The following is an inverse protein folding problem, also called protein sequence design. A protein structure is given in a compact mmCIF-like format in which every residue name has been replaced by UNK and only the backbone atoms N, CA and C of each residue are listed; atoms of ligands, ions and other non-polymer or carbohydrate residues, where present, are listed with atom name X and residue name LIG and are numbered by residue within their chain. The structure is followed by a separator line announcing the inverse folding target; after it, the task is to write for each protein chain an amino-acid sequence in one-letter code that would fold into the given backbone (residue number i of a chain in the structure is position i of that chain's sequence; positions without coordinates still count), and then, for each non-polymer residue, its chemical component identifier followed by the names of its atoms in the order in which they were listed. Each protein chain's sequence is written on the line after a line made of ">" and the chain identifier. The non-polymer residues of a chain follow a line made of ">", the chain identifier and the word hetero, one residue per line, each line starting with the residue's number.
data_IF_349169023178
#
_entry.id   IF_349169023178
#
_cell.length_a   1.000
_cell.length_b   1.000
_cell.length_c   1.000
_cell.angle_alpha   90.00
_cell.angle_beta   90.00
_cell.angle_gamma   90.00
#
_symmetry.space_group_name_H-M   'P 1'
#
loop_
_entity.id
_entity.type
_entity.pdbx_description
1 polymer ?
#
# COMPACT_ATOMS: atom_id res chain seq x y z
N UNK A 1 -26.30 22.16 -52.23
CA UNK A 1 -25.29 22.99 -51.85
C UNK A 1 -24.43 21.92 -51.38
N UNK A 2 -23.33 21.35 -51.98
CA UNK A 2 -22.63 20.61 -51.29
C UNK A 2 -21.18 21.22 -50.60
N UNK A 3 -20.30 20.74 -49.59
CA UNK A 3 -19.34 21.55 -49.09
C UNK A 3 -17.89 21.19 -49.90
N UNK A 4 -17.25 21.91 -50.75
CA UNK A 4 -16.23 21.83 -51.68
C UNK A 4 -15.18 22.02 -50.63
N UNK A 5 -14.62 20.63 -49.95
CA UNK A 5 -13.04 20.36 -48.67
C UNK A 5 -12.28 20.84 -49.55
N UNK A 6 -11.66 21.58 -49.12
CA UNK A 6 -10.45 21.90 -49.51
C UNK A 6 -8.96 20.80 -49.41
N UNK A 7 -8.80 20.98 -50.29
CA UNK A 7 -7.31 19.50 -50.29
C UNK A 7 -6.16 19.91 -49.44
N UNK A 8 -6.03 21.04 -48.85
CA UNK A 8 -4.87 21.97 -48.00
C UNK A 8 -4.98 21.27 -46.62
N UNK A 9 -6.27 21.31 -46.07
CA UNK A 9 -7.02 20.66 -44.67
C UNK A 9 -6.25 18.98 -44.51
N UNK A 10 -6.97 18.05 -45.75
CA UNK A 10 -6.99 16.79 -45.83
C UNK A 10 -5.51 16.71 -45.95
N UNK A 11 -4.39 16.88 -46.43
CA UNK A 11 -3.07 17.07 -45.99
C UNK A 11 -2.63 17.52 -44.84
N UNK A 12 -2.53 18.35 -44.51
CA UNK A 12 -2.57 18.94 -42.94
C UNK A 12 -3.33 17.88 -41.81
N UNK A 13 -4.01 17.26 -41.56
CA UNK A 13 -4.60 16.11 -41.30
C UNK A 13 -3.94 14.69 -41.01
N UNK A 14 -3.85 15.00 -42.65
CA UNK A 14 -2.68 13.31 -42.59
C UNK A 14 -1.35 13.20 -42.12
N UNK A 15 -0.72 14.41 -42.38
CA UNK A 15 0.76 14.74 -41.86
C UNK A 15 0.80 14.92 -40.27
N UNK A 16 -0.56 15.39 -39.25
CA UNK A 16 -0.49 15.41 -38.19
C UNK A 16 -1.15 13.92 -37.56
N UNK A 17 -1.82 12.98 -38.46
CA UNK A 17 -1.80 11.62 -37.78
C UNK A 17 -0.62 10.70 -37.63
N UNK A 18 -0.09 10.51 -39.05
CA UNK A 18 1.52 10.31 -39.50
C UNK A 18 2.64 10.19 -38.13
N UNK A 19 2.47 11.96 -37.85
CA UNK A 19 3.16 11.96 -36.81
C UNK A 19 2.86 11.54 -35.59
N UNK A 20 1.81 11.90 -35.30
CA UNK A 20 1.65 10.83 -34.03
C UNK A 20 1.58 9.77 -34.10
N UNK A 21 1.32 8.79 -34.68
CA UNK A 21 1.42 7.66 -35.50
C UNK A 21 2.80 7.29 -34.99
N UNK A 22 3.61 7.79 -35.43
CA UNK A 22 5.41 8.17 -35.52
C UNK A 22 6.27 7.99 -33.83
N UNK A 23 5.40 8.95 -33.05
CA UNK A 23 5.78 9.35 -31.40
C UNK A 23 5.24 8.04 -30.42
N UNK A 24 3.90 7.35 -31.14
CA UNK A 24 3.34 6.89 -30.51
C UNK A 24 4.10 5.54 -30.55
N UNK A 25 4.66 5.01 -31.86
CA UNK A 25 5.71 3.66 -32.04
C UNK A 25 6.90 3.99 -31.24
N UNK A 26 7.06 4.92 -31.15
CA UNK A 26 8.37 5.65 -30.49
C UNK A 26 8.30 4.98 -29.19
N UNK A 27 7.44 5.82 -28.84
CA UNK A 27 7.38 5.73 -26.69
C UNK A 27 7.26 4.21 -26.67
N UNK A 28 6.20 3.26 -27.59
CA UNK A 28 6.10 2.19 -26.97
C UNK A 28 7.03 0.69 -27.25
N UNK A 29 8.23 1.47 -28.38
CA UNK A 29 9.43 0.56 -28.59
C UNK A 29 9.87 0.61 -27.91
N UNK A 30 10.34 2.53 -26.63
CA UNK A 30 11.22 2.73 -26.08
C UNK A 30 10.89 1.94 -24.33
N UNK A 31 9.40 1.74 -24.66
CA UNK A 31 8.63 1.05 -23.09
C UNK A 31 9.22 -0.81 -23.81
N UNK A 32 9.17 -1.10 -24.63
CA UNK A 32 9.41 -2.25 -24.61
C UNK A 32 10.84 -2.57 -24.36
N UNK A 33 12.18 -1.90 -24.53
CA UNK A 33 13.65 -2.08 -24.64
C UNK A 33 13.49 -1.96 -23.25
N UNK A 34 13.10 -0.82 -22.50
CA UNK A 34 13.21 -0.50 -20.74
C UNK A 34 12.65 -1.64 -20.41
N UNK A 35 11.94 -2.05 -20.95
CA UNK A 35 10.93 -3.65 -19.95
C UNK A 35 11.86 -4.46 -20.17
N UNK A 36 12.32 -4.84 -21.18
CA UNK A 36 13.14 -5.89 -21.65
C UNK A 36 15.06 -5.69 -20.86
N UNK A 37 15.41 -4.54 -20.94
CA UNK A 37 16.78 -4.03 -19.84
C UNK A 37 16.72 -4.31 -18.45
N UNK A 38 14.98 -4.05 -18.19
CA UNK A 38 14.99 -4.28 -16.11
C UNK A 38 14.89 -6.03 -16.36
N UNK A 39 14.18 -6.86 -17.49
CA UNK A 39 14.11 -8.34 -17.30
C UNK A 39 15.83 -8.84 -17.18
N UNK A 40 16.02 -8.58 -17.86
CA UNK A 40 17.84 -8.96 -18.45
C UNK A 40 18.13 -8.54 -16.87
N UNK A 41 18.38 -7.18 -16.49
CA UNK A 41 18.48 -7.01 -15.08
C UNK A 41 18.59 -8.04 -13.83
N UNK A 42 17.46 -8.20 -14.01
CA UNK A 42 17.07 -8.84 -13.01
C UNK A 42 17.15 -10.16 -13.25
N UNK A 43 17.59 -11.19 -14.21
CA UNK A 43 17.99 -12.46 -14.99
C UNK A 43 19.10 -12.34 -14.75
N UNK A 44 20.34 -11.06 -14.68
CA UNK A 44 21.43 -11.39 -14.13
C UNK A 44 21.95 -11.31 -12.63
N UNK A 45 20.92 -10.81 -11.95
CA UNK A 45 20.98 -11.13 -10.53
C UNK A 45 20.90 -12.42 -10.39
N UNK A 46 20.00 -13.12 -10.53
CA UNK A 46 19.81 -14.69 -10.17
C UNK A 46 20.69 -14.90 -10.78
N UNK A 47 21.20 -14.80 -11.42
CA UNK A 47 22.37 -15.85 -12.02
C UNK A 47 24.28 -15.93 -11.27
N UNK A 48 24.02 -14.45 -10.05
CA UNK A 48 24.97 -14.44 -9.41
C UNK A 48 25.32 -14.94 -7.63
N UNK A 49 24.66 -15.61 -7.58
CA UNK A 49 23.88 -16.19 -6.10
C UNK A 49 23.81 -17.66 -5.75
N UNK A 50 24.55 -18.19 -7.25
CA UNK A 50 24.50 -20.03 -6.87
C UNK A 50 26.09 -20.76 -7.58
N UNK A 51 26.68 -20.48 -6.60
CA UNK A 51 27.92 -21.04 -6.97
C UNK A 51 28.78 -21.81 -5.40
N UNK A 52 27.92 -22.32 -4.92
CA UNK A 52 28.94 -23.32 -3.49
C UNK A 52 28.51 -24.97 -3.52
N UNK A 53 29.59 -25.48 -3.83
CA UNK A 53 29.31 -26.19 -3.79
C UNK A 53 29.10 -27.19 -2.81
N UNK A 54 28.79 -28.62 -2.74
CA UNK A 54 28.12 -29.12 -1.42
C UNK A 54 29.72 -29.84 -0.54
N UNK A 55 29.40 -28.85 0.32
CA UNK A 55 30.58 -29.45 1.29
C UNK A 55 29.49 -30.72 2.24
N UNK A 56 30.07 -31.64 2.11
CA UNK A 56 29.48 -32.97 2.62
C UNK A 56 29.63 -32.82 4.29
N UNK A 57 28.82 -31.98 4.58
CA UNK A 57 29.32 -32.16 6.37
C UNK A 57 27.33 -32.61 6.79
N UNK A 58 27.71 -33.38 7.74
CA UNK A 58 26.50 -34.09 8.43
C UNK A 58 25.48 -32.52 8.76
N UNK A 59 24.21 -32.54 8.87
CA UNK A 59 23.36 -31.08 9.16
C UNK A 59 23.90 -30.45 10.29
N UNK A 60 24.69 -29.69 10.76
CA UNK A 60 24.24 -29.19 12.20
C UNK A 60 23.36 -28.75 12.93
N UNK A 61 23.49 -29.10 14.18
CA UNK A 61 22.47 -28.87 15.30
C UNK A 61 21.85 -27.37 14.74
N UNK A 62 22.37 -26.56 13.94
CA UNK A 62 21.59 -24.97 13.77
C UNK A 62 20.74 -25.10 12.60
N UNK A 63 21.40 -26.10 12.03
CA UNK A 63 20.72 -26.19 10.24
C UNK A 63 18.93 -26.82 11.03
N UNK A 64 19.36 -27.89 11.95
CA UNK A 64 17.96 -28.64 11.69
C UNK A 64 16.76 -27.59 13.03
N UNK A 65 17.59 -26.73 13.17
CA UNK A 65 16.47 -25.77 14.19
C UNK A 65 16.06 -24.48 13.32
N UNK A 66 16.73 -24.25 12.06
CA UNK A 66 15.85 -23.31 10.96
C UNK A 66 15.20 -24.18 10.48
N UNK A 67 14.98 -25.06 10.52
CA UNK A 67 13.66 -25.80 9.02
C UNK A 67 12.68 -26.01 10.46
N UNK A 68 13.19 -26.14 11.88
CA UNK A 68 12.07 -26.35 12.84
C UNK A 68 10.99 -24.78 12.91
N UNK A 69 12.31 -24.14 13.05
CA UNK A 69 11.59 -22.77 12.93
C UNK A 69 10.64 -22.20 11.55
N UNK A 70 10.94 -22.82 10.43
CA UNK A 70 9.86 -22.50 9.54
C UNK A 70 8.68 -22.77 9.11
N UNK A 71 8.81 -24.27 9.88
CA UNK A 71 7.15 -25.35 9.98
C UNK A 71 6.27 -24.66 10.57
N UNK A 72 7.02 -24.09 11.58
CA UNK A 72 6.14 -23.23 12.74
C UNK A 72 5.67 -22.13 12.25
N UNK A 73 6.10 -20.84 11.52
CA UNK A 73 6.34 -20.03 10.58
C UNK A 73 5.02 -19.84 9.79
N UNK A 74 4.84 -21.09 8.96
CA UNK A 74 4.05 -21.44 7.53
C UNK A 74 2.33 -21.75 8.62
N UNK A 75 2.07 -21.93 9.63
CA UNK A 75 0.71 -22.40 10.09
C UNK A 75 0.18 -21.14 10.49
N UNK A 76 0.97 -19.71 10.67
CA UNK A 76 0.21 -18.43 11.54
C UNK A 76 -0.40 -17.95 10.01
N UNK A 77 -0.16 -17.77 8.95
CA UNK A 77 0.39 -17.51 7.98
C UNK A 77 -1.26 -16.87 6.83
N UNK A 78 -2.42 -17.78 7.33
CA UNK A 78 -3.35 -17.29 6.85
C UNK A 78 -4.74 -16.23 7.25
N UNK A 79 -3.84 -15.64 8.81
CA UNK A 79 -4.69 -14.60 9.26
C UNK A 79 -4.70 -13.26 8.44
N UNK A 80 -5.65 -12.41 8.20
CA UNK A 80 -5.56 -10.90 7.88
C UNK A 80 -5.05 -10.04 8.55
N UNK A 81 -3.63 -9.77 8.40
CA UNK A 81 -3.28 -8.79 8.88
C UNK A 81 -3.34 -6.79 8.64
N UNK A 82 -3.81 -6.03 9.54
CA UNK A 82 -4.30 -5.07 8.60
C UNK A 82 -3.09 -3.72 9.10
N UNK A 83 -3.54 -2.63 8.11
CA UNK A 83 -2.60 -1.64 8.65
C UNK A 83 -3.58 -0.26 7.82
N UNK A 84 -3.62 0.54 9.38
CA UNK A 84 -4.43 1.78 9.27
C UNK A 84 -3.62 3.20 8.65
N UNK A 85 -4.07 3.50 7.60
CA UNK A 85 -3.88 4.67 7.05
C UNK A 85 -4.12 5.87 7.54
N UNK A 86 -3.60 7.00 7.91
CA UNK A 86 -4.03 8.05 8.05
C UNK A 86 -3.41 9.22 7.32
N UNK A 87 -4.38 10.03 6.30
CA UNK A 87 -4.75 11.14 5.20
C UNK A 87 -4.19 12.30 5.69
N UNK A 88 -3.44 13.07 5.85
CA UNK A 88 -3.73 14.35 6.75
C UNK A 88 -3.12 15.59 5.64
N UNK A 89 -4.10 16.30 5.60
CA UNK A 89 -3.50 17.90 5.09
C UNK A 89 -2.04 18.52 5.89
N UNK A 90 -0.85 18.76 4.74
CA UNK A 90 0.72 19.07 5.26
C UNK A 90 0.04 20.80 5.80
N UNK A 91 -0.53 21.47 4.93
CA UNK A 91 -0.85 22.80 4.79
C UNK A 91 -1.71 23.22 5.88
N UNK A 92 -2.28 22.60 6.82
CA UNK A 92 -3.00 22.38 7.79
C UNK A 92 -2.60 22.60 9.24
N UNK A 93 -1.14 22.15 9.28
CA UNK A 93 -0.46 21.96 10.44
C UNK A 93 -1.08 20.45 11.26
N UNK A 94 -1.59 19.65 10.42
CA UNK A 94 -2.60 18.44 11.32
C UNK A 94 -1.69 16.85 11.46
N UNK A 95 -0.45 16.76 10.84
CA UNK A 95 0.73 16.41 11.05
C UNK A 95 0.75 15.72 12.65
N UNK A 96 1.06 16.75 13.47
CA UNK A 96 0.79 16.52 15.27
C UNK A 96 -0.32 15.84 15.52
N UNK A 97 -1.51 15.91 15.09
CA UNK A 97 -2.69 14.91 15.28
C UNK A 97 -2.43 13.98 14.93
N UNK A 98 -2.08 13.75 13.75
CA UNK A 98 -2.14 12.17 12.86
C UNK A 98 -1.10 11.02 13.50
N UNK A 99 0.07 11.76 13.90
CA UNK A 99 1.15 11.15 14.47
C UNK A 99 0.37 10.94 16.20
N UNK A 100 -0.12 11.66 16.97
CA UNK A 100 -0.74 11.58 17.93
C UNK A 100 -1.72 10.26 18.24
N UNK A 101 -2.43 10.45 17.19
CA UNK A 101 -3.75 9.06 17.13
C UNK A 101 -3.00 7.92 16.96
N UNK A 102 -1.86 7.95 15.88
CA UNK A 102 -0.95 6.72 15.20
C UNK A 102 -0.89 6.21 16.92
N UNK A 103 0.15 7.07 17.76
CA UNK A 103 0.38 6.66 18.79
C UNK A 103 -0.93 5.87 19.71
N UNK A 104 -1.82 6.50 19.84
CA UNK A 104 -2.91 5.68 20.51
C UNK A 104 -3.38 4.53 20.24
N UNK A 105 -3.22 4.87 18.72
CA UNK A 105 -3.70 3.07 18.06
C UNK A 105 -2.79 1.80 18.34
N UNK A 106 -1.13 2.64 17.84
CA UNK A 106 -0.37 1.25 17.98
C UNK A 106 -0.12 1.29 19.65
N UNK A 107 -0.77 1.97 20.91
CA UNK A 107 -0.22 1.68 21.46
C UNK A 107 -1.15 0.93 22.38
N UNK A 108 -2.80 0.91 21.86
CA UNK A 108 -3.77 0.25 22.34
C UNK A 108 -3.77 -1.11 21.60
N UNK A 109 -3.27 -1.73 20.96
CA UNK A 109 -3.02 -2.79 20.10
C UNK A 109 -1.97 -3.73 19.82
N UNK A 110 -1.04 -3.15 20.67
CA UNK A 110 0.46 -3.81 20.15
C UNK A 110 0.57 -4.97 21.19
N UNK A 111 -0.10 -4.92 22.46
CA UNK A 111 0.29 -6.08 23.17
C UNK A 111 -0.16 -7.68 23.48
N UNK A 112 -1.86 -7.51 22.36
CA UNK A 112 -2.97 -8.13 22.16
C UNK A 112 -2.49 -9.42 21.30
N UNK A 113 -2.10 -10.93 21.38
CA UNK A 113 -1.93 -11.93 20.12
C UNK A 113 -3.38 -11.67 19.33
N UNK A 114 -4.62 -11.38 19.73
CA UNK A 114 -5.21 -11.60 18.95
C UNK A 114 -5.97 -10.20 18.13
N UNK A 115 -5.16 -9.15 18.17
CA UNK A 115 -5.06 -7.74 18.03
C UNK A 115 -4.14 -7.91 16.26
N UNK A 116 -4.78 -7.78 15.19
CA UNK A 116 -4.30 -7.58 13.59
C UNK A 116 -3.73 -6.93 13.40
N UNK A 117 -3.57 -5.60 14.28
CA UNK A 117 -2.78 -4.18 13.36
C UNK A 117 -1.58 -4.86 13.05
N UNK A 118 -1.09 -4.15 12.52
CA UNK A 118 0.64 -4.29 11.75
C UNK A 118 1.39 -3.20 11.82
N UNK A 119 0.60 -1.60 11.74
CA UNK A 119 1.04 -0.77 10.62
C UNK A 119 0.16 0.27 11.33
N UNK A 120 0.60 1.63 11.23
CA UNK A 120 0.29 2.95 10.80
C UNK A 120 0.75 3.65 9.89
N UNK A 121 -0.11 3.91 8.71
CA UNK A 121 0.97 5.03 7.82
C UNK A 121 0.39 6.44 7.98
N UNK A 122 1.44 7.47 7.83
CA UNK A 122 0.85 8.51 7.90
C UNK A 122 0.94 8.87 6.49
N UNK A 123 0.10 9.54 5.57
CA UNK A 123 -0.17 9.71 4.61
C UNK A 123 -0.07 11.80 4.08
N UNK A 124 0.75 12.19 4.19
CA UNK A 124 1.43 13.39 3.88
C UNK A 124 -0.14 14.01 2.30
N UNK A 125 -1.28 14.94 2.73
CA UNK A 125 -1.44 15.61 1.45
C UNK A 125 -1.50 16.87 1.34
N UNK A 126 -0.50 16.89 0.28
CA UNK A 126 -0.16 18.59 0.27
C UNK A 126 -0.97 19.29 -1.10
N UNK A 127 -2.09 18.32 -1.85
CA UNK A 127 -2.88 18.79 -3.11
C UNK A 127 -4.25 19.50 -2.58
N UNK A 128 -4.86 18.54 -1.34
CA UNK A 128 -6.15 18.96 -0.99
C UNK A 128 -6.19 19.50 0.63
N UNK A 129 -6.47 20.89 0.44
CA UNK A 129 -6.93 21.47 2.16
C UNK A 129 -7.87 20.98 2.62
N UNK A 130 -7.59 20.44 3.98
CA UNK A 130 -8.71 20.17 4.97
C UNK A 130 -8.65 18.97 5.06
N UNK A 131 -7.80 18.12 4.32
CA UNK A 131 -7.91 16.45 4.43
C UNK A 131 -7.73 16.23 5.87
N UNK A 132 -8.25 15.33 6.36
CA UNK A 132 -8.10 14.15 7.42
C UNK A 132 -8.59 13.13 7.42
N UNK A 133 -8.24 11.93 7.17
CA UNK A 133 -9.39 11.21 6.09
C UNK A 133 -8.34 9.38 6.96
N UNK A 134 -8.95 8.36 7.84
CA UNK A 134 -8.52 7.08 8.36
C UNK A 134 -9.08 6.11 7.46
N UNK A 135 -8.18 5.35 6.78
CA UNK A 135 -8.63 4.10 6.27
C UNK A 135 -7.80 2.67 6.57
N UNK A 136 -8.40 1.53 6.26
CA UNK A 136 -8.56 0.45 6.77
C UNK A 136 -7.64 -0.19 5.36
N UNK A 137 -6.68 -0.94 5.51
CA UNK A 137 -6.24 -1.69 4.79
C UNK A 137 -5.88 -3.34 5.05
N UNK A 138 -6.12 -4.09 4.01
CA UNK A 138 -5.77 -6.13 4.45
C UNK A 138 -4.31 -6.37 3.70
N UNK A 139 -3.35 -6.95 4.37
CA UNK A 139 -2.71 -7.76 3.57
C UNK A 139 -2.53 -8.24 2.70
N UNK A 140 -3.49 -9.52 2.86
CA UNK A 140 -4.23 -10.44 1.94
C UNK A 140 -4.89 -9.68 0.65
N UNK A 141 -5.37 -8.49 0.51
CA UNK A 141 -6.24 -8.16 -0.37
C UNK A 141 -7.58 -8.04 -0.38
N UNK A 142 -7.91 -8.61 0.80
CA UNK A 142 -9.91 -8.69 1.34
C UNK A 142 -10.46 -7.08 1.50
N UNK A 143 -9.28 -6.29 1.94
CA UNK A 143 -9.49 -4.74 2.06
C UNK A 143 -8.57 -4.04 1.12
N UNK A 144 -9.24 -3.41 0.27
CA UNK A 144 -8.14 -2.93 -0.71
C UNK A 144 -8.09 -1.46 0.25
N UNK A 145 -9.06 -0.95 0.31
CA UNK A 145 -8.81 0.68 1.16
C UNK A 145 -10.30 1.11 1.99
N UNK A 146 -10.49 1.04 3.02
CA UNK A 146 -12.34 0.98 3.62
C UNK A 146 -11.93 2.12 4.58
N UNK A 147 -12.78 3.48 4.00
CA UNK A 147 -12.79 4.63 5.07
C UNK A 147 -13.46 4.14 6.21
N UNK A 148 -12.48 4.44 6.97
CA UNK A 148 -13.42 4.09 9.01
C UNK A 148 -13.79 5.81 9.14
N UNK A 149 -12.93 6.71 8.57
CA UNK A 149 -12.81 8.00 9.20
C UNK A 149 -13.00 9.21 8.21
N UNK A 150 -13.99 10.60 8.23
CA UNK A 150 -13.22 11.32 7.21
C UNK A 150 -13.81 12.88 7.98
N UNK A 151 -13.19 13.67 7.87
CA UNK A 151 -13.39 14.55 8.82
C UNK A 151 -14.25 15.93 7.97
N UNK A 152 -14.05 15.47 6.92
CA UNK A 152 -15.12 16.26 6.05
C UNK A 152 -16.88 15.88 6.51
N UNK A 153 -16.89 14.75 6.10
CA UNK A 153 -18.07 13.77 6.39
C UNK A 153 -18.69 13.90 7.25
N UNK A 154 -17.86 13.95 8.95
CA UNK A 154 -18.63 13.96 10.40
C UNK A 154 -18.33 15.44 10.78
N UNK A 155 -17.97 16.28 10.28
CA UNK A 155 -17.20 17.96 10.28
C UNK A 155 -16.52 18.13 11.56
N UNK A 156 -15.40 16.82 12.18
CA UNK A 156 -14.57 17.00 13.26
C UNK A 156 -13.64 16.09 13.09
N UNK A 157 -12.85 16.22 14.12
CA UNK A 157 -11.78 15.07 13.71
C UNK A 157 -12.37 14.13 15.38
N UNK A 158 -11.66 12.94 14.41
CA UNK A 158 -12.29 11.73 15.42
C UNK A 158 -11.51 11.90 16.84
N UNK A 159 -12.57 11.56 17.90
CA UNK A 159 -11.63 11.49 19.34
C UNK A 159 -11.44 9.90 19.29
N UNK A 160 -9.90 9.77 19.80
CA UNK A 160 -9.44 8.63 20.39
C UNK A 160 -10.04 7.64 20.55
N UNK A 161 -10.85 7.28 21.67
CA UNK A 161 -11.87 6.45 22.06
C UNK A 161 -12.48 6.35 20.78
N UNK A 162 -13.51 6.85 20.53
CA UNK A 162 -14.00 6.71 18.96
C UNK A 162 -13.51 5.63 18.15
N UNK A 163 -11.92 6.08 17.97
CA UNK A 163 -11.22 5.84 16.26
C UNK A 163 -10.67 4.45 16.86
N UNK A 164 -10.53 3.94 18.55
CA UNK A 164 -9.97 2.67 18.84
C UNK A 164 -11.58 1.65 18.81
N UNK A 165 -12.83 1.74 19.07
CA UNK A 165 -13.32 1.48 18.64
C UNK A 165 -13.77 0.89 17.76
N UNK A 166 -13.78 1.69 16.46
CA UNK A 166 -14.33 1.76 15.07
C UNK A 166 -13.08 0.72 14.81
N UNK A 167 -11.81 1.09 15.16
CA UNK A 167 -10.72 -0.30 14.87
C UNK A 167 -11.14 -1.79 15.02
N UNK A 168 -11.10 -1.77 16.37
CA UNK A 168 -11.31 -3.00 17.07
C UNK A 168 -12.29 -3.63 16.03
N UNK A 169 -13.40 -2.91 15.82
CA UNK A 169 -14.60 -3.68 15.63
C UNK A 169 -14.46 -4.22 14.19
N UNK A 170 -13.06 -3.93 13.68
CA UNK A 170 -13.05 -4.54 12.05
C UNK A 170 -11.66 -5.35 12.41
N UNK A 171 -10.79 -5.17 13.43
CA UNK A 171 -9.46 -5.77 13.16
C UNK A 171 -9.69 -6.95 14.23
N UNK A 172 -9.98 -6.36 15.60
CA UNK A 172 -10.09 -7.52 16.35
C UNK A 172 -11.34 -7.30 17.54
N UNK A 173 -12.54 -7.78 17.21
CA UNK A 173 -14.22 -7.72 17.60
C UNK A 173 -13.92 -8.20 19.07
N UNK A 174 -13.47 -9.44 19.83
CA UNK A 174 -13.53 -9.80 20.92
C UNK A 174 -12.39 -9.27 22.17
N UNK A 175 -11.96 -8.01 21.79
CA UNK A 175 -10.80 -7.65 22.33
C UNK A 175 -11.94 -6.32 23.04
N UNK A 176 -11.72 -6.45 24.44
CA UNK A 176 -12.05 -5.52 25.60
C UNK A 176 -10.92 -4.22 25.37
N UNK A 177 -11.88 -3.17 25.23
CA UNK A 177 -10.90 -1.53 25.37
C UNK A 177 -10.99 -1.20 27.01
N UNK A 178 -11.21 -1.52 27.79
CA UNK A 178 -11.74 -1.11 28.97
C UNK A 178 -12.42 0.23 29.21
N UNK A 179 -11.42 1.40 29.50
CA UNK A 179 -12.29 2.87 29.65
C UNK A 179 -12.95 2.96 28.07
N UNK A 180 -12.60 3.02 27.59
CA UNK A 180 -12.73 3.37 26.07
C UNK A 180 -13.96 2.61 25.35
N UNK A 181 -14.35 1.92 25.93
CA UNK A 181 -15.80 0.76 26.22
C UNK A 181 -16.78 1.42 26.73
N UNK A 182 -16.53 2.13 28.11
CA UNK A 182 -17.36 2.58 28.74
C UNK A 182 -17.44 4.27 28.54
N UNK A 183 -19.00 4.87 28.88
CA UNK A 183 -19.07 6.38 28.56
C UNK A 183 -18.51 6.94 28.91
#
# INVERSE_FOLDING_TARGET
>A
MAPTSSPALYSALQLLALATTVVIARTVSRQRQRRQQLDAAAASKRKMTTTTAPVAGAPSAFDARRHSLSAVADAEQDTPVFIVEIEYCTGCRWMLRAAWLAQELLTTFQTDASSRLRSVLLTPNSRQGGVFQVYLHATDGTVDRELLWSRKAVGRFPESKELKQILRDHICPSKELGHSDKK
#
